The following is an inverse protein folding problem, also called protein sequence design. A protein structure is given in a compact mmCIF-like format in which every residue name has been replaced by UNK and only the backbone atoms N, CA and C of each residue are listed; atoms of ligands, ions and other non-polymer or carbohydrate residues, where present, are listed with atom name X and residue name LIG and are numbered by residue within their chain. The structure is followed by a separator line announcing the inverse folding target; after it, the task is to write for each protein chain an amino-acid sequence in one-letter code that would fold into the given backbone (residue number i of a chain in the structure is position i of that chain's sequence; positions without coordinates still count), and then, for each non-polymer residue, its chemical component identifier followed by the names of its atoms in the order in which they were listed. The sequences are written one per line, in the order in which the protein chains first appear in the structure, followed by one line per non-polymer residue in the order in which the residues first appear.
data_IF_748568245203
#
_entry.id   IF_748568245203
#
_cell.length_a   1.000
_cell.length_b   1.000
_cell.length_c   1.000
_cell.angle_alpha   90.00
_cell.angle_beta   90.00
_cell.angle_gamma   90.00
#
_symmetry.space_group_name_H-M   'P 1'
#
loop_
_entity.id
_entity.type
_entity.pdbx_description
1 polymer ?
#
# COMPACT_ATOMS: atom_id res chain seq x y z
N UNK A 1 38.05 1.12 -22.46
CA UNK A 1 37.34 2.38 -23.15
C UNK A 1 36.10 1.88 -24.08
N UNK A 2 34.86 1.23 -23.02
CA UNK A 2 33.81 1.16 -23.89
C UNK A 2 32.64 2.10 -24.23
N UNK A 3 32.56 1.62 -25.66
CA UNK A 3 31.47 2.59 -26.38
C UNK A 3 29.70 2.46 -25.91
N UNK A 4 29.07 3.15 -25.30
CA UNK A 4 28.13 3.18 -25.26
C UNK A 4 27.31 3.02 -26.79
N UNK A 5 26.39 2.39 -27.12
CA UNK A 5 25.56 2.90 -28.19
C UNK A 5 24.49 3.67 -28.52
N UNK A 6 24.88 4.65 -29.17
CA UNK A 6 23.40 5.98 -29.32
C UNK A 6 22.19 5.88 -29.81
N UNK A 7 21.29 6.39 -29.22
CA UNK A 7 19.76 6.19 -29.13
C UNK A 7 19.42 6.90 -30.57
N UNK A 8 18.52 6.17 -31.13
CA UNK A 8 18.22 7.03 -32.48
C UNK A 8 17.18 8.05 -32.36
N UNK A 9 17.04 9.33 -32.68
CA UNK A 9 15.94 9.55 -32.45
C UNK A 9 14.71 9.71 -33.57
N UNK A 10 13.74 8.93 -33.28
CA UNK A 10 12.39 9.06 -33.89
C UNK A 10 11.55 9.96 -34.00
N UNK A 11 11.36 10.78 -34.77
CA UNK A 11 10.44 12.37 -35.73
C UNK A 11 9.82 10.70 -36.80
N UNK A 12 8.47 11.06 -36.40
CA UNK A 12 7.87 10.36 -37.22
C UNK A 12 5.72 10.40 -36.55
N UNK A 13 5.52 11.28 -37.73
CA UNK A 13 3.90 11.64 -37.45
C UNK A 13 2.96 10.77 -37.66
N UNK A 14 1.85 10.85 -36.70
CA UNK A 14 0.25 11.00 -36.76
C UNK A 14 -0.31 9.97 -37.59
N UNK A 15 -1.91 9.07 -36.84
CA UNK A 15 -2.33 8.34 -37.55
C UNK A 15 -3.21 7.46 -36.10
N UNK A 16 -4.13 8.32 -35.41
CA UNK A 16 -4.84 7.35 -34.65
C UNK A 16 -6.00 8.51 -33.96
N UNK A 17 -7.13 8.21 -34.24
CA UNK A 17 -8.45 9.21 -34.38
C UNK A 17 -8.87 9.25 -32.92
N UNK A 18 -9.32 10.44 -32.34
CA UNK A 18 -9.79 10.40 -30.49
C UNK A 18 -10.85 9.65 -30.33
N UNK A 19 -11.02 8.86 -29.26
CA UNK A 19 -11.97 8.43 -28.52
C UNK A 19 -12.76 9.65 -27.87
N UNK A 20 -13.89 9.63 -28.16
CA UNK A 20 -14.44 11.51 -27.55
C UNK A 20 -14.71 10.76 -26.07
N UNK A 21 -13.91 11.39 -24.82
CA UNK A 21 -14.52 11.95 -23.67
C UNK A 21 -14.81 13.07 -23.54
N UNK A 22 -15.77 13.65 -22.75
CA UNK A 22 -16.83 14.71 -22.67
C UNK A 22 -15.53 15.88 -22.23
N UNK A 23 -15.29 17.20 -23.48
CA UNK A 23 -15.06 18.07 -22.59
C UNK A 23 -15.66 19.01 -21.82
N UNK A 24 -14.70 19.00 -20.34
CA UNK A 24 -15.67 20.23 -19.71
C UNK A 24 -14.17 21.17 -19.83
N UNK A 25 -14.77 22.54 -20.42
CA UNK A 25 -13.57 23.66 -20.25
C UNK A 25 -12.76 23.87 -19.03
N UNK A 26 -11.53 23.86 -18.59
CA UNK A 26 -10.71 24.26 -17.89
C UNK A 26 -10.71 26.28 -17.88
N UNK A 27 -11.48 26.37 -16.64
CA UNK A 27 -11.08 28.04 -16.45
C UNK A 27 -10.90 28.71 -14.76
N UNK A 28 -10.68 28.22 -14.04
CA UNK A 28 -10.32 29.63 -13.00
C UNK A 28 -8.83 29.07 -12.42
N UNK A 29 -8.20 30.50 -12.29
CA UNK A 29 -7.03 30.05 -11.19
C UNK A 29 -7.16 30.31 -9.60
N UNK A 30 -6.43 29.19 -9.27
CA UNK A 30 -7.04 29.38 -7.97
C UNK A 30 -6.23 30.79 -7.04
N UNK A 31 -7.05 31.71 -6.34
CA UNK A 31 -6.75 32.48 -5.50
C UNK A 31 -6.20 32.41 -4.82
N UNK A 32 -5.08 32.88 -4.18
CA UNK A 32 -4.42 32.41 -2.94
C UNK A 32 -5.07 33.07 -1.50
N UNK A 33 -6.29 32.40 -0.88
CA UNK A 33 -6.79 33.20 0.16
C UNK A 33 -6.03 33.16 1.70
N UNK A 34 -5.19 33.57 1.39
CA UNK A 34 -4.76 34.07 2.74
C UNK A 34 -5.35 33.75 4.44
N UNK A 35 -5.86 32.82 4.64
CA UNK A 35 -7.07 33.10 6.12
C UNK A 35 -6.13 33.81 7.41
N UNK A 36 -6.43 35.13 7.56
CA UNK A 36 -5.84 35.80 8.50
C UNK A 36 -6.15 34.95 9.73
N UNK A 37 -5.30 35.45 10.32
CA UNK A 37 -5.38 34.55 11.93
C UNK A 37 -6.09 36.12 12.59
N UNK A 38 -7.37 35.81 12.73
CA UNK A 38 -8.27 37.16 13.50
C UNK A 38 -9.35 36.56 13.78
N UNK A 39 -9.51 35.68 14.77
CA UNK A 39 -11.07 35.45 15.39
C UNK A 39 -10.91 34.79 16.12
N UNK A 40 -10.21 34.47 17.50
CA UNK A 40 -10.48 33.62 18.76
C UNK A 40 -11.43 34.40 19.80
N UNK A 41 -12.81 33.55 18.72
CA UNK A 41 -13.85 34.36 19.49
C UNK A 41 -14.75 33.02 19.54
N UNK A 42 -14.81 32.35 20.98
CA UNK A 42 -15.99 30.94 21.75
C UNK A 42 -16.23 30.42 21.08
N UNK A 43 -16.06 29.22 20.54
CA UNK A 43 -16.58 28.50 19.81
C UNK A 43 -17.53 27.12 20.51
N UNK A 44 -17.49 27.36 21.91
CA UNK A 44 -18.03 26.53 22.79
C UNK A 44 -19.66 26.34 22.62
N UNK A 45 -20.15 25.48 22.07
CA UNK A 45 -21.71 25.16 21.74
C UNK A 45 -22.01 25.16 20.55
N UNK A 46 -21.61 24.09 20.05
CA UNK A 46 -22.37 23.70 19.14
C UNK A 46 -22.90 21.96 18.97
N UNK A 47 -21.96 21.34 19.75
CA UNK A 47 -22.32 20.14 19.41
C UNK A 47 -22.83 19.40 20.98
N UNK A 48 -23.68 19.03 21.49
CA UNK A 48 -24.12 18.29 23.07
C UNK A 48 -22.94 17.04 22.57
N UNK A 49 -22.13 16.94 22.79
CA UNK A 49 -21.23 15.36 23.17
C UNK A 49 -22.24 15.00 24.18
N UNK A 50 -22.99 13.89 24.00
CA UNK A 50 -23.97 13.41 24.83
C UNK A 50 -22.46 12.28 25.68
N UNK A 51 -21.69 13.22 26.39
CA UNK A 51 -20.40 12.47 27.26
C UNK A 51 -19.48 12.09 26.25
N UNK A 52 -20.00 11.68 25.11
CA UNK A 52 -18.80 11.07 23.98
C UNK A 52 -17.56 12.21 23.83
N UNK A 53 -16.62 11.54 24.30
CA UNK A 53 -15.11 12.29 23.48
C UNK A 53 -14.96 11.71 22.57
N UNK A 54 -15.09 12.88 21.39
CA UNK A 54 -14.48 12.62 20.20
C UNK A 54 -13.11 11.58 19.77
N UNK A 55 -12.84 11.10 19.62
CA UNK A 55 -11.31 10.21 19.12
C UNK A 55 -10.79 11.23 17.60
N UNK A 56 -9.61 11.69 18.30
CA UNK A 56 -9.02 12.58 17.19
C UNK A 56 -7.55 11.17 16.58
N UNK A 57 -7.71 11.14 15.28
CA UNK A 57 -6.89 10.29 14.77
C UNK A 57 -6.30 10.82 13.78
N UNK A 58 -4.94 10.82 13.36
CA UNK A 58 -3.89 11.25 12.53
C UNK A 58 -3.35 10.47 11.46
N UNK A 59 -2.60 10.39 10.46
CA UNK A 59 -1.80 9.91 9.63
C UNK A 59 -0.19 10.20 9.92
N UNK A 60 -0.10 8.98 10.48
CA UNK A 60 1.47 8.93 10.47
C UNK A 60 2.18 8.81 9.20
N UNK A 61 2.54 9.32 8.03
CA UNK A 61 3.06 8.81 7.00
C UNK A 61 4.30 8.66 7.23
N UNK A 62 4.54 7.65 6.53
CA UNK A 62 6.28 7.59 6.51
C UNK A 62 6.39 7.56 4.89
N UNK A 63 8.10 7.64 4.84
CA UNK A 63 8.56 7.58 3.58
C UNK A 63 9.66 6.61 3.74
N UNK A 64 10.37 7.13 1.95
CA UNK A 64 11.60 6.02 2.13
C UNK A 64 12.86 6.17 3.04
N UNK A 65 13.50 7.48 3.61
CA UNK A 65 13.86 7.45 4.39
C UNK A 65 13.67 7.28 5.68
N UNK A 66 12.20 6.62 6.46
CA UNK A 66 12.03 5.99 7.64
C UNK A 66 12.52 4.34 7.61
N UNK A 67 13.01 3.86 6.65
CA UNK A 67 13.90 2.76 6.46
C UNK A 67 15.23 2.82 7.00
N UNK A 68 15.72 4.10 6.87
CA UNK A 68 17.14 4.44 7.33
C UNK A 68 16.82 4.13 8.64
N UNK A 69 16.35 3.84 9.51
CA UNK A 69 16.36 3.40 11.02
C UNK A 69 17.54 2.12 11.31
N UNK A 70 18.11 2.33 12.04
CA UNK A 70 17.87 3.57 13.76
C UNK A 70 18.92 4.49 13.47
N UNK A 71 19.08 5.39 12.04
CA UNK A 71 19.56 6.53 12.15
C UNK A 71 18.91 7.62 13.00
N UNK A 72 20.42 7.99 13.53
CA UNK A 72 19.65 9.18 14.62
C UNK A 72 18.86 10.15 14.50
N UNK A 73 19.00 10.55 13.27
CA UNK A 73 18.29 11.42 12.52
C UNK A 73 16.66 11.22 12.39
N UNK A 74 16.15 9.75 11.79
CA UNK A 74 15.21 9.37 12.07
C UNK A 74 14.58 9.06 13.18
N UNK A 75 15.54 8.35 14.38
CA UNK A 75 14.40 8.27 15.81
C UNK A 75 14.31 9.59 16.60
N UNK A 76 15.02 10.90 16.05
CA UNK A 76 15.15 12.38 16.44
C UNK A 76 13.62 12.71 15.87
N UNK A 77 13.31 12.32 14.17
CA UNK A 77 12.33 12.80 14.09
C UNK A 77 10.88 11.87 14.40
N UNK A 78 11.23 10.87 14.57
CA UNK A 78 9.47 10.28 15.50
C UNK A 78 9.51 10.60 16.59
N UNK A 79 10.69 10.67 17.46
CA UNK A 79 10.27 11.18 18.93
C UNK A 79 9.91 12.70 19.09
N UNK A 80 10.10 13.88 18.03
CA UNK A 80 9.53 15.28 17.83
C UNK A 80 8.04 14.83 17.08
N UNK A 81 7.88 14.00 15.91
CA UNK A 81 6.60 14.10 15.70
C UNK A 81 5.48 13.35 16.82
N UNK A 82 5.63 12.53 17.38
CA UNK A 82 5.00 12.18 18.86
C UNK A 82 4.75 12.79 19.89
N UNK A 83 5.60 14.20 19.74
CA UNK A 83 6.04 14.90 21.16
C UNK A 83 4.63 15.94 20.26
N UNK A 84 4.49 16.49 18.99
CA UNK A 84 4.07 16.75 18.40
C UNK A 84 2.55 16.79 18.32
N UNK A 85 2.17 15.47 18.13
CA UNK A 85 0.87 14.95 17.82
C UNK A 85 0.38 14.88 19.39
N UNK A 86 0.82 15.00 20.42
CA UNK A 86 0.39 14.97 21.99
C UNK A 86 -0.13 16.37 21.81
N UNK A 87 0.93 17.52 21.71
CA UNK A 87 0.50 18.77 21.64
C UNK A 87 -0.86 18.79 21.16
N UNK A 88 -0.81 18.40 19.60
CA UNK A 88 -1.95 18.51 19.02
C UNK A 88 -3.46 17.66 19.71
N UNK A 89 -3.52 16.97 20.64
CA UNK A 89 -4.53 16.86 21.45
C UNK A 89 -4.71 14.89 20.44
N UNK A 90 -4.01 14.55 19.54
CA UNK A 90 -4.24 13.31 18.82
C UNK A 90 -4.17 12.62 19.93
N UNK A 91 -5.35 11.53 19.62
CA UNK A 91 -5.23 9.98 20.73
C UNK A 91 -4.70 8.72 20.31
N UNK A 92 -4.50 8.59 18.76
CA UNK A 92 -4.20 7.50 17.42
C UNK A 92 -3.48 7.93 16.75
N UNK A 93 -2.80 7.43 16.40
CA UNK A 93 -1.80 7.25 15.13
C UNK A 93 -2.01 6.21 14.04
N UNK A 94 -2.45 6.47 12.77
CA UNK A 94 -2.40 5.39 12.07
C UNK A 94 -0.88 5.11 10.79
N UNK A 95 -0.52 4.47 10.39
CA UNK A 95 0.67 4.38 9.91
C UNK A 95 -0.02 4.67 8.05
N UNK A 96 0.88 5.36 7.31
CA UNK A 96 0.63 5.02 5.86
C UNK A 96 1.95 5.61 5.33
N UNK A 97 1.89 5.16 4.39
CA UNK A 97 3.18 4.79 3.49
C UNK A 97 4.10 3.67 2.88
N UNK A 98 3.71 2.42 4.48
CA UNK A 98 4.47 1.21 4.03
C UNK A 98 3.28 0.32 3.28
N UNK A 99 2.46 0.50 2.27
CA UNK A 99 1.29 0.19 1.83
C UNK A 99 1.29 -0.92 1.53
N UNK A 100 1.96 -1.60 0.64
CA UNK A 100 1.92 -2.90 -0.21
C UNK A 100 2.93 -3.94 0.72
N UNK A 101 2.46 -4.56 1.93
CA UNK A 101 3.62 -4.65 3.09
C UNK A 101 4.44 -5.87 2.54
N UNK A 102 4.56 -7.20 1.58
CA UNK A 102 5.19 -7.87 1.02
C UNK A 102 6.48 -7.67 0.50
N UNK A 103 6.46 -6.12 -0.27
CA UNK A 103 7.91 -5.30 -1.07
C UNK A 103 8.07 -5.04 0.09
N UNK A 104 8.05 -5.17 1.01
CA UNK A 104 9.53 -4.64 2.19
C UNK A 104 9.84 -6.14 3.11
N UNK A 105 9.58 -7.07 2.21
CA UNK A 105 9.81 -8.49 2.88
C UNK A 105 11.51 -8.70 3.79
N UNK A 106 12.57 -8.24 3.19
CA UNK A 106 13.60 -8.28 2.88
C UNK A 106 14.13 -6.97 3.63
N UNK A 107 13.43 -6.20 4.19
CA UNK A 107 13.40 -5.08 5.44
C UNK A 107 12.61 -5.14 6.49
N UNK A 108 12.12 -6.49 6.54
CA UNK A 108 11.00 -6.31 8.02
C UNK A 108 11.80 -6.11 9.29
N UNK A 109 12.97 -6.65 9.40
CA UNK A 109 13.75 -6.53 10.75
C UNK A 109 14.05 -4.73 10.91
N UNK A 110 14.28 -3.89 9.59
CA UNK A 110 14.16 -2.47 10.15
C UNK A 110 12.97 -1.90 10.15
N UNK A 111 11.95 -1.93 9.02
CA UNK A 111 10.75 -1.74 9.21
C UNK A 111 9.43 -1.90 10.61
N UNK A 112 10.03 -3.27 11.24
CA UNK A 112 9.32 -3.50 12.43
C UNK A 112 10.17 -2.56 13.77
N UNK A 113 11.55 -2.66 13.71
CA UNK A 113 12.53 -2.18 14.26
C UNK A 113 11.66 -0.76 14.42
N UNK A 114 11.59 0.15 13.07
CA UNK A 114 11.34 1.64 12.84
C UNK A 114 9.87 1.98 13.78
N UNK A 115 8.97 0.74 13.01
CA UNK A 115 7.14 1.21 13.98
C UNK A 115 7.31 0.40 15.59
N UNK A 116 8.15 0.36 15.75
CA UNK A 116 8.32 -0.78 16.94
C UNK A 116 8.18 0.95 18.14
N UNK A 117 9.57 1.23 17.55
CA UNK A 117 9.91 3.12 17.99
C UNK A 117 9.01 3.72 18.22
N UNK A 118 8.21 4.33 17.11
CA UNK A 118 6.87 5.08 17.09
C UNK A 118 6.24 4.54 17.76
N UNK A 119 5.70 3.79 17.92
CA UNK A 119 4.24 2.74 18.92
C UNK A 119 5.36 3.18 20.18
N UNK A 120 6.15 2.71 20.46
CA UNK A 120 6.82 3.06 22.26
C UNK A 120 6.61 4.86 22.21
N UNK A 121 7.64 5.52 21.38
CA UNK A 121 7.01 6.99 21.21
C UNK A 121 6.00 7.71 21.53
N UNK A 122 4.72 6.84 20.97
CA UNK A 122 3.71 7.34 21.04
C UNK A 122 2.68 7.13 22.49
N UNK A 123 3.36 5.94 22.83
CA UNK A 123 2.62 5.55 23.72
C UNK A 123 3.15 6.25 25.07
N UNK A 124 4.51 6.93 25.31
CA UNK A 124 4.66 7.96 26.29
C UNK A 124 3.53 8.74 26.36
N UNK A 125 3.02 9.28 25.14
CA UNK A 125 1.48 10.15 25.71
C UNK A 125 0.47 9.88 25.65
N UNK A 126 0.38 8.41 25.56
CA UNK A 126 -0.54 7.59 25.19
C UNK A 126 -1.67 7.70 24.42
N UNK A 127 -1.03 7.83 23.11
CA UNK A 127 -1.55 7.62 22.30
C UNK A 127 -1.68 6.31 21.59
N UNK A 128 -2.42 5.91 21.00
CA UNK A 128 -2.34 4.77 20.02
C UNK A 128 -1.94 4.87 19.05
N UNK A 129 -1.39 3.32 18.18
CA UNK A 129 -0.80 3.00 16.79
C UNK A 129 -1.63 1.91 16.72
N UNK A 130 -1.99 2.50 15.30
CA UNK A 130 -2.62 1.42 14.50
C UNK A 130 -2.14 1.02 13.17
N UNK A 131 -1.58 0.06 12.22
CA UNK A 131 -0.85 -0.03 10.90
C UNK A 131 -1.72 -0.32 9.95
N UNK A 132 -1.55 0.53 8.88
CA UNK A 132 -2.15 0.52 7.94
C UNK A 132 -1.64 -0.20 6.78
N UNK A 133 -2.30 -1.52 5.98
CA UNK A 133 -0.85 -1.75 5.06
C UNK A 133 -1.83 -3.11 4.38
N UNK A 134 -1.81 -3.44 2.88
CA UNK A 134 -2.22 -3.98 2.46
C UNK A 134 -1.56 -5.64 2.18
N UNK A 135 -1.84 -6.99 2.76
CA UNK A 135 -1.25 -7.94 2.58
C UNK A 135 -1.21 -8.95 1.73
N UNK A 136 -1.57 -9.12 0.27
CA UNK A 136 -2.31 -9.33 -0.57
C UNK A 136 -1.56 -9.19 -1.88
N UNK A 137 -0.71 -7.60 -1.91
CA UNK A 137 -0.35 -7.61 -3.54
C UNK A 137 0.85 -7.33 -3.10
N UNK A 138 1.63 -7.17 -4.58
CA UNK A 138 3.18 -7.31 -4.58
C UNK A 138 3.42 -6.41 -5.95
N UNK A 139 4.02 -4.84 -5.87
CA UNK A 139 4.25 -4.11 -6.90
C UNK A 139 4.88 -4.56 -7.97
N UNK A 140 4.77 -4.34 -9.19
CA UNK A 140 5.17 -5.44 -10.15
C UNK A 140 5.29 -4.76 -11.42
N UNK A 141 6.01 -3.29 -11.49
CA UNK A 141 5.79 -2.54 -12.91
C UNK A 141 6.37 -3.73 -13.83
N UNK A 142 6.18 -3.79 -15.41
CA UNK A 142 6.84 -4.66 -16.14
C UNK A 142 7.72 -3.42 -17.29
N UNK A 143 7.53 -2.28 -16.90
CA UNK A 143 8.07 -1.25 -18.04
C UNK A 143 8.88 -0.24 -17.23
N UNK A 144 9.13 0.69 -17.55
CA UNK A 144 9.60 1.98 -17.23
C UNK A 144 8.28 2.98 -17.56
N UNK A 145 7.66 2.82 -18.90
CA UNK A 145 5.85 3.56 -18.61
C UNK A 145 5.51 3.63 -17.42
N UNK A 146 5.41 1.96 -17.31
CA UNK A 146 4.44 1.44 -15.92
C UNK A 146 5.18 2.09 -14.72
N UNK A 147 6.56 2.15 -14.37
CA UNK A 147 6.94 2.63 -13.28
C UNK A 147 6.74 4.10 -13.08
N UNK A 148 6.95 5.04 -13.91
CA UNK A 148 6.74 6.81 -14.47
C UNK A 148 5.03 6.48 -13.68
N UNK A 149 4.07 5.45 -14.62
CA UNK A 149 2.66 5.85 -14.06
C UNK A 149 1.94 5.16 -12.72
N UNK A 150 3.18 3.96 -12.15
CA UNK A 150 3.00 3.73 -10.69
C UNK A 150 3.37 4.99 -9.93
N UNK A 151 4.38 5.64 -10.30
CA UNK A 151 4.61 6.73 -9.21
C UNK A 151 3.99 7.58 -9.40
N UNK A 152 3.11 8.21 -10.38
CA UNK A 152 2.08 9.09 -10.60
C UNK A 152 0.94 8.91 -9.99
N UNK A 153 0.17 7.40 -9.57
CA UNK A 153 -0.84 7.39 -9.55
C UNK A 153 -0.90 6.88 -7.80
N UNK A 154 0.40 6.41 -7.44
CA UNK A 154 0.68 5.72 -5.93
C UNK A 154 1.58 6.46 -4.95
N UNK A 155 1.27 8.09 -4.87
CA UNK A 155 1.74 8.51 -4.32
C UNK A 155 1.31 8.46 -2.55
N UNK A 156 0.37 8.05 -2.13
CA UNK A 156 0.40 7.54 -0.79
C UNK A 156 0.92 6.36 -0.44
N UNK A 157 2.23 5.95 -1.43
CA UNK A 157 2.89 5.51 -0.04
C UNK A 157 4.05 5.14 -0.94
N UNK A 158 5.26 4.17 0.14
CA UNK A 158 6.50 4.38 -0.49
C UNK A 158 6.52 3.28 -1.58
N UNK A 159 7.37 3.28 -2.38
CA UNK A 159 7.47 2.15 -3.61
C UNK A 159 8.87 1.57 -3.85
N UNK A 160 8.77 0.21 -3.20
CA UNK A 160 10.02 -0.54 -3.15
C UNK A 160 9.96 -1.59 -3.68
N UNK A 161 10.07 -1.95 -5.01
CA UNK A 161 9.73 -3.05 -5.84
C UNK A 161 10.96 -3.30 -6.39
N UNK A 162 11.06 -4.95 -6.32
CA UNK A 162 12.66 -5.29 -7.32
C UNK A 162 12.05 -5.04 -8.51
N UNK A 163 13.48 -5.09 -8.76
CA UNK A 163 14.02 -5.31 -10.20
C UNK A 163 13.34 -6.69 -10.76
N UNK A 164 13.54 -7.23 -12.13
CA UNK A 164 12.81 -8.52 -12.56
C UNK A 164 13.63 -9.54 -12.34
N UNK A 165 14.98 -9.54 -12.12
CA UNK A 165 16.25 -10.45 -11.70
C UNK A 165 15.07 -11.26 -10.01
N UNK A 166 15.58 -9.90 -9.47
CA UNK A 166 15.38 -10.10 -7.80
C UNK A 166 14.12 -10.48 -7.72
N UNK A 167 12.94 -9.91 -8.17
CA UNK A 167 11.32 -10.63 -8.35
C UNK A 167 11.40 -12.21 -8.44
N UNK A 168 12.50 -12.86 -9.02
CA UNK A 168 11.95 -14.57 -9.50
C UNK A 168 12.50 -14.76 -8.13
N UNK A 169 13.24 -14.06 -7.13
CA UNK A 169 13.70 -14.88 -5.63
C UNK A 169 13.02 -14.07 -4.55
N UNK A 170 11.59 -13.30 -4.94
CA UNK A 170 11.05 -12.60 -3.64
C UNK A 170 10.13 -13.33 -3.02
N UNK A 171 10.68 -13.67 -1.50
CA UNK A 171 9.63 -15.15 -0.65
C UNK A 171 9.44 -14.14 0.32
N UNK A 172 8.63 -14.64 1.56
CA UNK A 172 8.67 -14.92 2.98
C UNK A 172 8.97 -16.17 3.66
N UNK A 173 9.77 -16.55 4.54
CA UNK A 173 10.19 -17.72 4.98
C UNK A 173 9.50 -18.93 4.19
N UNK A 174 9.90 -19.21 3.06
CA UNK A 174 10.18 -20.16 2.14
C UNK A 174 9.21 -19.91 1.31
N UNK A 175 8.33 -19.01 1.45
CA UNK A 175 7.17 -19.08 -0.02
C UNK A 175 7.16 -17.93 -1.12
N UNK A 176 7.45 -18.65 -2.00
CA UNK A 176 7.75 -17.99 -3.11
C UNK A 176 6.27 -17.03 -3.68
N UNK A 177 6.60 -15.58 -3.89
CA UNK A 177 5.44 -14.63 -4.06
C UNK A 177 4.79 -15.10 -5.36
N UNK A 178 5.64 -15.18 -6.35
CA UNK A 178 5.11 -15.97 -7.96
C UNK A 178 3.78 -17.45 -7.82
N UNK A 179 4.18 -17.74 -6.83
CA UNK A 179 3.71 -19.59 -6.70
C UNK A 179 2.29 -18.80 -5.82
N UNK A 180 1.83 -17.61 -5.30
CA UNK A 180 0.86 -17.71 -4.63
C UNK A 180 -0.02 -16.45 -4.87
N UNK A 181 0.45 -15.73 -6.63
CA UNK A 181 -0.38 -15.10 -6.85
C UNK A 181 -1.97 -15.75 -7.45
N UNK A 182 -2.80 -15.16 -7.52
CA UNK A 182 -4.01 -15.08 -8.63
C UNK A 182 -3.60 -15.41 -9.91
N UNK A 183 -4.44 -16.11 -10.59
CA UNK A 183 -4.18 -16.76 -12.18
C UNK A 183 -5.49 -16.32 -12.67
N UNK A 184 -5.03 -15.67 -14.18
CA UNK A 184 -6.25 -15.28 -14.71
C UNK A 184 -6.72 -16.41 -15.36
N UNK A 185 -7.97 -16.26 -15.65
CA UNK A 185 -8.46 -17.35 -16.43
C UNK A 185 -8.86 -17.67 -17.34
N UNK A 186 -7.72 -16.57 -18.29
CA UNK A 186 -7.66 -16.41 -19.70
C UNK A 186 -6.56 -17.47 -20.12
N UNK A 187 -5.70 -16.74 -19.67
CA UNK A 187 -4.49 -17.39 -20.19
C UNK A 187 -3.69 -18.37 -19.39
N UNK A 188 -4.15 -18.79 -18.18
CA UNK A 188 -2.93 -19.71 -16.90
C UNK A 188 -2.16 -19.05 -16.55
N UNK A 189 -1.38 -17.46 -16.44
CA UNK A 189 -0.74 -16.69 -16.08
C UNK A 189 -1.09 -16.06 -15.08
N UNK A 190 0.44 -15.72 -14.35
CA UNK A 190 -0.08 -14.67 -13.04
C UNK A 190 -1.47 -13.69 -13.38
N UNK A 191 -2.27 -13.50 -12.43
CA UNK A 191 -3.26 -12.12 -13.17
C UNK A 191 -2.53 -10.80 -12.28
N UNK A 192 -3.08 -9.69 -12.95
CA UNK A 192 -2.31 -8.17 -13.22
C UNK A 192 -3.39 -7.10 -12.81
N UNK A 193 -2.89 -6.98 -11.57
CA UNK A 193 -4.25 -5.41 -11.48
C UNK A 193 -3.36 -4.25 -12.30
N UNK A 194 -4.30 -4.05 -13.30
CA UNK A 194 -3.46 -2.60 -14.06
C UNK A 194 -3.80 -1.51 -13.87
N UNK A 195 -5.03 -1.17 -12.66
CA UNK A 195 -4.92 0.42 -12.06
C UNK A 195 -4.24 0.29 -10.43
N UNK A 196 -3.56 -0.60 -10.16
CA UNK A 196 -2.62 -0.63 -8.68
C UNK A 196 -0.94 -1.09 -9.69
N UNK A 197 -1.01 -1.56 -10.53
CA UNK A 197 0.50 -2.58 -11.30
C UNK A 197 0.87 -3.24 -10.57
N UNK A 198 0.08 -4.59 -9.96
CA UNK A 198 0.14 -5.00 -8.99
C UNK A 198 -0.08 -6.60 -9.52
N UNK A 199 0.95 -7.74 -8.43
CA UNK A 199 0.27 -9.36 -8.81
C UNK A 199 -0.14 -9.03 -7.09
N UNK A 200 -1.56 -9.65 -7.49
CA UNK A 200 -2.27 -10.16 -6.17
C UNK A 200 -1.90 -11.51 -5.85
N UNK A 201 -2.29 -11.99 -4.17
CA UNK A 201 -1.77 -13.19 -3.61
C UNK A 201 -3.35 -13.80 -3.64
N UNK A 202 -3.57 -15.38 -4.08
CA UNK A 202 -4.69 -15.75 -4.11
C UNK A 202 -5.14 -15.91 -2.71
N UNK A 203 -6.49 -15.66 -2.44
CA UNK A 203 -6.64 -15.64 -0.88
C UNK A 203 -7.52 -17.17 -0.24
N UNK A 204 -7.51 -17.93 -1.81
CA UNK A 204 -7.55 -19.26 -1.01
C UNK A 204 -6.57 -20.30 -1.27
N UNK A 205 -5.19 -19.62 -1.49
CA UNK A 205 -4.20 -20.62 -1.64
C UNK A 205 -3.45 -20.87 0.04
N UNK A 206 -3.48 -22.10 0.39
CA UNK A 206 -3.18 -22.41 1.82
C UNK A 206 -1.80 -21.94 2.39
N UNK A 207 -0.62 -21.79 1.22
CA UNK A 207 0.73 -21.81 1.18
C UNK A 207 0.34 -19.80 1.56
N UNK A 208 -0.37 -18.77 1.04
CA UNK A 208 -0.59 -17.39 1.30
C UNK A 208 -1.02 -17.35 2.50
N UNK A 209 -2.46 -17.70 3.22
CA UNK A 209 -3.03 -17.43 4.26
C UNK A 209 -1.66 -18.19 5.49
N UNK A 210 -1.07 -19.01 5.08
CA UNK A 210 -0.23 -19.64 6.43
C UNK A 210 1.29 -18.52 6.20
N UNK A 211 1.74 -18.14 5.49
CA UNK A 211 2.57 -16.51 5.39
C UNK A 211 2.00 -15.98 5.98
N UNK A 212 0.66 -15.62 5.83
CA UNK A 212 0.28 -14.11 6.27
C UNK A 212 0.15 -14.21 7.79
N UNK A 213 -0.34 -15.39 8.12
CA UNK A 213 -0.44 -15.62 9.40
C UNK A 213 0.65 -15.57 10.34
N UNK A 214 2.02 -16.07 9.83
CA UNK A 214 3.34 -16.40 10.42
C UNK A 214 3.68 -14.85 10.38
N UNK A 215 3.41 -13.85 9.08
CA UNK A 215 4.16 -12.22 9.47
C UNK A 215 2.79 -11.74 10.34
N UNK A 216 1.55 -12.26 10.78
CA UNK A 216 0.97 -11.39 11.70
C UNK A 216 1.28 -11.98 13.24
N UNK A 217 1.88 -12.88 12.88
CA UNK A 217 2.16 -13.41 14.33
C UNK A 217 3.33 -12.52 14.82
N UNK A 218 4.26 -12.37 13.57
CA UNK A 218 5.64 -12.20 14.11
C UNK A 218 5.36 -10.53 14.46
N UNK A 219 4.66 -9.58 13.38
CA UNK A 219 4.37 -8.22 13.65
C UNK A 219 3.91 -8.10 15.03
N UNK A 220 2.76 -8.71 15.60
CA UNK A 220 2.19 -9.25 17.24
C UNK A 220 3.07 -9.32 18.32
N UNK A 221 4.10 -10.06 17.97
CA UNK A 221 5.43 -10.51 19.43
C UNK A 221 6.35 -8.88 18.99
N UNK A 222 6.35 -8.40 17.51
CA UNK A 222 7.62 -7.20 17.23
C UNK A 222 6.93 -5.89 17.38
N UNK A 223 6.05 -5.58 17.53
CA UNK A 223 5.74 -3.85 17.58
C UNK A 223 4.37 -4.33 18.56
N UNK A 224 4.23 -3.09 19.43
CA UNK A 224 3.32 -2.87 19.97
C UNK A 224 2.32 -1.97 19.90
N UNK A 225 1.28 -2.61 18.76
CA UNK A 225 0.67 -2.34 18.13
C UNK A 225 -1.00 -2.16 18.76
N UNK A 226 -1.89 -1.21 18.57
CA UNK A 226 -3.49 -0.93 19.17
C UNK A 226 -4.13 -1.43 18.44
N UNK A 227 -4.38 -1.89 16.81
CA UNK A 227 -5.01 -1.95 16.20
C UNK A 227 -4.62 -2.29 14.33
N UNK A 228 -5.31 -2.51 13.72
CA UNK A 228 -4.80 -3.19 12.53
C UNK A 228 -5.99 -2.33 11.38
N UNK A 229 -5.82 -2.18 10.76
CA UNK A 229 -6.32 -1.76 9.42
C UNK A 229 -5.81 -2.47 7.87
N UNK A 230 -6.21 -3.64 7.67
CA UNK A 230 -5.90 -4.41 6.80
C UNK A 230 -6.59 -3.76 5.52
N UNK A 231 -6.21 -3.41 4.36
CA UNK A 231 -6.72 -2.92 3.70
C UNK A 231 -6.73 -3.92 2.34
N UNK A 232 -7.18 -3.68 1.11
CA UNK A 232 -7.27 -4.42 -0.31
C UNK A 232 -7.65 -5.61 -0.33
N UNK A 233 -7.92 -6.18 1.21
CA UNK A 233 -8.41 -7.49 0.62
C UNK A 233 -9.64 -8.16 -0.30
N UNK A 234 -8.96 -7.80 -1.99
CA UNK A 234 -10.25 -8.02 -2.93
C UNK A 234 -9.83 -8.63 -4.36
N UNK A 235 -10.30 -8.50 -4.81
CA UNK A 235 -10.11 -8.94 -6.34
C UNK A 235 -9.40 -7.90 -7.54
N UNK A 236 -8.51 -7.44 -7.59
CA UNK A 236 -8.27 -6.34 -8.53
C UNK A 236 -7.62 -6.56 -9.57
N UNK A 237 -7.74 -7.54 -10.12
CA UNK A 237 -7.58 -7.83 -11.94
C UNK A 237 -9.20 -8.38 -12.17
N UNK A 238 -9.76 -8.16 -11.54
CA UNK A 238 -11.31 -7.74 -12.19
C UNK A 238 -11.87 -9.33 -11.81
N UNK A 239 -13.07 -9.62 -12.50
CA UNK A 239 -13.81 -11.02 -12.28
C UNK A 239 -12.99 -12.58 -13.59
N UNK A 240 -12.14 -11.99 -14.09
CA UNK A 240 -11.09 -12.83 -14.63
C UNK A 240 -10.23 -13.10 -14.05
N UNK A 241 -9.76 -12.99 -12.40
CA UNK A 241 -9.12 -13.68 -11.42
C UNK A 241 -9.97 -13.92 -10.22
N UNK A 242 -9.91 -15.27 -9.55
CA UNK A 242 -8.57 -16.02 -9.85
C UNK A 242 -8.89 -17.00 -10.15
N UNK A 243 -8.49 -17.95 -11.28
CA UNK A 243 -8.50 -19.05 -11.64
C UNK A 243 -7.86 -20.40 -11.49
N UNK A 244 -6.81 -19.94 -10.44
CA UNK A 244 -6.30 -21.35 -9.94
C UNK A 244 -6.62 -22.48 -9.23
N UNK A 245 -5.73 -23.53 -9.09
CA UNK A 245 -6.43 -24.75 -8.92
C UNK A 245 -6.98 -24.87 -7.61
N UNK A 246 -6.62 -24.44 -6.11
CA UNK A 246 -7.24 -23.74 -4.90
C UNK A 246 -9.00 -23.16 -4.99
N UNK A 247 -8.93 -22.40 -6.23
CA UNK A 247 -9.94 -21.17 -6.14
C UNK A 247 -11.02 -22.43 -7.11
N UNK A 248 -10.64 -23.21 -7.77
CA UNK A 248 -11.42 -24.13 -8.85
C UNK A 248 -11.58 -25.38 -7.68
N UNK A 249 -10.84 -25.77 -6.96
CA UNK A 249 -10.64 -26.86 -6.00
C UNK A 249 -12.33 -27.14 -4.93
N UNK A 250 -12.07 -25.10 -4.96
CA UNK A 250 -13.08 -24.81 -3.33
C UNK A 250 -14.13 -24.66 -4.07
N UNK A 251 -14.56 -23.96 -5.13
CA UNK A 251 -15.42 -23.69 -5.49
C UNK A 251 -16.66 -25.09 -5.96
N UNK A 252 -15.51 -26.13 -6.56
CA UNK A 252 -16.17 -27.24 -6.80
C UNK A 252 -16.93 -27.79 -5.75
N UNK A 253 -15.81 -27.74 -4.62
CA UNK A 253 -16.26 -28.53 -3.23
C UNK A 253 -17.53 -27.77 -2.21
N UNK A 254 -17.53 -26.63 -2.58
CA UNK A 254 -18.92 -26.15 -1.50
C UNK A 254 -20.09 -25.23 -2.65
N UNK A 255 -19.91 -25.49 -3.82
CA UNK A 255 -20.90 -25.47 -4.96
C UNK A 255 -21.07 -26.72 -5.96
N UNK A 256 -20.36 -27.65 -6.04
CA UNK A 256 -21.13 -28.33 -6.70
C UNK A 256 -20.70 -27.84 -8.40
N UNK A 257 -20.21 -26.81 -8.46
CA UNK A 257 -19.77 -26.71 -9.67
C UNK A 257 -18.30 -26.13 -10.46
N UNK A 258 -18.24 -26.29 -11.87
CA UNK A 258 -16.68 -26.21 -11.87
C UNK A 258 -16.93 -24.76 -12.54
N UNK A 259 -15.66 -24.11 -12.52
CA UNK A 259 -15.26 -22.43 -13.15
C UNK A 259 -15.37 -22.96 -14.56
N UNK A 260 -16.20 -22.05 -15.35
CA UNK A 260 -16.25 -22.45 -16.69
C UNK A 260 -14.66 -21.75 -17.24
N UNK A 261 -14.80 -22.44 -18.18
CA UNK A 261 -13.78 -21.68 -18.93
C UNK A 261 -14.11 -20.45 -19.54
N UNK A 262 -13.43 -19.23 -20.16
CA UNK A 262 -13.59 -18.28 -19.86
C UNK A 262 -14.99 -17.98 -21.43
N UNK A 263 -14.74 -18.85 -22.39
CA UNK A 263 -15.08 -18.72 -23.72
C UNK A 263 -16.62 -18.52 -23.06
N UNK A 264 -17.15 -19.46 -22.44
CA UNK A 264 -18.79 -19.85 -21.94
C UNK A 264 -19.25 -18.86 -21.65
#
# INVERSE_FOLDING_TARGET
MLKYPTIPSFVGKAGCQPNAYFYHPASATPSVIASSAANAADSSSFYRTNGIKPRRMASWWCVFEDLLWPEKSVVLKIQRRAESFAKAGIDTAIIFGFHCRFDFADYFDRLHGYLRNVAEELHKYGIKLMDHYTCNIVERPRSFEEVFELHRRHRHHVLLYPDPRARAHQQYEGVFFNDICEIDVRTGERSFAIPYTTESFCHNNPDFLEMHRRYLQRQLREIPLDGYQVDDMCMYAGTISCGCEHCRRRFKEEYGYEIPPYED
#
